data_IF_048225498627
#
_entry.id   IF_048225498627
#
_cell.length_a   1.000
_cell.length_b   1.000
_cell.length_c   1.000
_cell.angle_alpha   90.00
_cell.angle_beta   90.00
_cell.angle_gamma   90.00
#
_symmetry.space_group_name_H-M   'P 1'
#
loop_
_entity.id
_entity.type
_entity.pdbx_description
1 polymer ?
#
# COMPACT_ATOMS: atom_id res chain seq x y z
N UNK A 1 3.61 1.37 16.06
CA UNK A 1 2.36 1.43 16.45
C UNK A 1 1.43 0.32 16.98
N UNK A 2 1.06 0.75 18.42
CA UNK A 2 0.51 -0.43 19.01
C UNK A 2 -0.98 -0.16 19.10
N UNK A 3 -1.65 -0.55 19.12
CA UNK A 3 -3.20 -0.57 18.86
C UNK A 3 -3.86 -1.45 19.93
N UNK A 4 -4.45 -1.16 20.84
CA UNK A 4 -5.48 -2.03 22.02
C UNK A 4 -6.58 -1.40 21.68
N UNK A 5 -7.75 -2.54 22.47
CA UNK A 5 -9.11 -2.86 22.74
C UNK A 5 -10.08 -2.85 21.07
N UNK A 6 -8.66 -3.64 20.13
CA UNK A 6 -9.57 -4.13 19.04
C UNK A 6 -10.80 -5.77 19.25
N UNK A 7 -11.92 -5.32 18.54
CA UNK A 7 -12.32 -6.49 18.25
C UNK A 7 -12.77 -6.79 16.68
N UNK A 8 -11.48 -7.32 16.44
CA UNK A 8 -11.36 -7.85 15.09
C UNK A 8 -11.24 -9.38 15.69
N UNK A 9 -11.03 -10.28 14.63
CA UNK A 9 -11.08 -11.96 14.46
C UNK A 9 -10.23 -12.52 13.71
N UNK A 10 -10.39 -14.13 13.74
CA UNK A 10 -9.35 -14.59 12.73
C UNK A 10 -10.32 -15.67 12.89
N UNK A 11 -11.05 -16.57 12.04
CA UNK A 11 -11.43 -17.88 12.05
C UNK A 11 -12.08 -18.00 13.67
N UNK A 12 -12.98 -17.03 14.38
CA UNK A 12 -13.60 -16.82 15.33
C UNK A 12 -12.66 -16.67 16.74
N UNK A 13 -11.14 -16.73 16.34
CA UNK A 13 -10.39 -16.29 17.36
C UNK A 13 -10.29 -14.45 17.42
N UNK A 14 -11.14 -14.11 18.77
CA UNK A 14 -10.17 -12.71 18.91
C UNK A 14 -9.44 -11.99 18.78
N UNK A 15 -9.35 -11.21 18.13
CA UNK A 15 -7.79 -10.36 17.69
C UNK A 15 -8.29 -8.86 19.11
N UNK A 16 -7.55 -8.95 19.85
CA UNK A 16 -7.79 -7.53 20.86
C UNK A 16 -6.48 -6.33 21.23
N UNK A 17 -5.27 -6.72 20.01
CA UNK A 17 -4.22 -6.02 19.85
C UNK A 17 -3.68 -6.01 18.75
N UNK A 18 -3.18 -5.09 18.11
CA UNK A 18 -2.19 -5.09 16.88
C UNK A 18 -0.63 -3.91 16.70
N UNK A 19 0.02 -4.60 16.45
CA UNK A 19 1.36 -3.82 16.14
C UNK A 19 1.36 -3.65 14.61
N UNK A 20 2.11 -2.40 14.23
CA UNK A 20 2.04 -1.72 13.03
C UNK A 20 3.37 -1.07 12.92
N UNK A 21 4.24 -1.80 12.61
CA UNK A 21 5.77 -1.35 12.41
C UNK A 21 5.74 -0.94 11.04
N UNK A 22 6.35 -0.07 11.26
CA UNK A 22 6.68 0.75 9.59
C UNK A 22 8.26 1.17 10.16
N UNK A 23 8.82 0.95 8.74
CA UNK A 23 10.47 1.17 8.90
C UNK A 23 10.30 1.95 6.84
N UNK A 24 11.35 2.80 7.11
CA UNK A 24 11.90 3.77 5.57
C UNK A 24 12.75 2.70 5.15
N UNK A 25 11.91 3.24 3.45
CA UNK A 25 12.98 1.87 2.65
C UNK A 25 13.53 3.16 1.88
N UNK A 26 12.81 4.06 1.25
CA UNK A 26 13.36 4.76 0.14
C UNK A 26 12.97 6.87 0.68
N UNK A 27 13.11 7.66 1.03
CA UNK A 27 12.93 8.97 0.66
C UNK A 27 13.80 9.73 -0.54
N UNK A 28 12.53 10.86 -1.30
CA UNK A 28 13.17 11.30 -1.90
C UNK A 28 13.49 13.69 -1.20
N UNK A 29 14.15 13.16 -0.17
CA UNK A 29 13.69 14.50 0.55
C UNK A 29 15.46 14.06 0.89
N UNK A 30 15.98 15.74 1.20
CA UNK A 30 17.67 16.07 1.37
C UNK A 30 17.76 15.85 2.61
N UNK A 31 17.43 15.63 3.46
CA UNK A 31 17.55 14.81 5.01
C UNK A 31 17.56 13.12 4.68
N UNK A 32 16.56 12.67 3.91
CA UNK A 32 16.30 11.04 3.44
C UNK A 32 15.02 10.48 4.77
N UNK A 33 14.38 11.80 5.03
CA UNK A 33 13.56 11.04 6.10
C UNK A 33 11.99 11.44 5.53
N UNK A 34 10.91 10.57 5.82
CA UNK A 34 9.85 10.74 5.57
C UNK A 34 9.10 11.19 7.06
N UNK A 35 7.70 11.92 7.07
CA UNK A 35 6.99 12.21 7.98
C UNK A 35 5.89 11.40 7.97
N UNK A 36 5.46 11.14 8.92
CA UNK A 36 3.93 10.13 9.25
C UNK A 36 3.16 10.36 10.23
N UNK A 37 1.90 10.64 10.12
CA UNK A 37 0.90 10.74 11.07
C UNK A 37 0.03 9.16 11.49
N UNK A 38 0.24 8.60 12.14
CA UNK A 38 -0.44 7.50 12.33
C UNK A 38 -2.05 7.94 13.25
N UNK A 39 -3.19 6.96 12.27
CA UNK A 39 -4.51 7.68 12.73
C UNK A 39 -4.38 6.42 13.99
N UNK A 40 -5.46 7.23 14.93
CA UNK A 40 -5.78 6.20 16.24
C UNK A 40 -7.06 4.77 15.72
N UNK A 41 -7.54 5.08 14.63
CA UNK A 41 -8.31 4.39 13.62
C UNK A 41 -7.56 3.17 13.20
N UNK A 42 -7.11 2.03 13.33
CA UNK A 42 -6.02 1.25 12.73
C UNK A 42 -6.60 0.96 11.45
N UNK A 43 -7.89 1.11 11.03
CA UNK A 43 -8.66 0.88 9.39
C UNK A 43 -8.09 2.65 9.02
N UNK A 44 -8.27 3.36 8.96
CA UNK A 44 -7.08 4.59 8.63
C UNK A 44 -5.95 4.49 8.56
N UNK A 45 -5.27 3.69 9.35
CA UNK A 45 -3.63 3.59 9.22
C UNK A 45 -2.71 4.40 9.31
N UNK A 46 -2.34 4.64 8.33
CA UNK A 46 -1.09 6.22 8.43
C UNK A 46 -1.30 6.89 6.81
N UNK A 47 -0.96 8.34 7.30
CA UNK A 47 -0.48 9.17 6.33
C UNK A 47 1.07 9.72 6.17
N UNK A 48 2.01 9.11 5.04
CA UNK A 48 2.97 9.15 4.52
C UNK A 48 3.68 10.10 3.84
N UNK A 49 4.43 11.08 4.11
CA UNK A 49 4.97 12.01 2.81
C UNK A 49 6.47 12.32 3.06
N UNK A 50 6.64 13.64 2.51
CA UNK A 50 7.95 14.34 2.56
C UNK A 50 7.98 15.11 0.81
N UNK A 51 9.19 16.29 1.66
CA UNK A 51 9.25 17.25 0.34
C UNK A 51 10.09 16.04 -0.87
N UNK A 52 9.81 16.71 -1.89
CA UNK A 52 10.62 15.89 -3.00
C UNK A 52 11.69 16.75 -3.51
N UNK A 53 12.78 16.22 -3.65
CA UNK A 53 14.40 16.95 -4.08
C UNK A 53 15.19 16.35 -5.40
N UNK A 54 14.53 15.29 -5.38
CA UNK A 54 15.04 14.31 -6.19
C UNK A 54 13.49 13.25 -7.18
N UNK A 55 14.21 12.44 -7.50
CA UNK A 55 13.68 11.07 -8.13
C UNK A 55 13.48 9.78 -7.49
N UNK A 56 14.10 9.97 -6.36
CA UNK A 56 13.77 8.41 -5.66
C UNK A 56 12.55 8.27 -5.08
N UNK A 57 12.09 6.92 -4.96
CA UNK A 57 10.85 6.65 -4.62
C UNK A 57 10.77 7.27 -2.70
N UNK A 58 8.92 7.40 -2.73
CA UNK A 58 8.34 6.97 -1.19
C UNK A 58 8.61 5.98 -0.65
N UNK A 59 9.10 5.44 0.14
CA UNK A 59 8.86 3.73 0.42
C UNK A 59 8.85 3.83 2.07
N UNK A 60 7.96 2.65 2.27
CA UNK A 60 7.91 2.52 3.77
C UNK A 60 7.48 1.10 3.65
N UNK A 61 7.80 0.12 4.29
CA UNK A 61 8.03 -1.47 4.95
C UNK A 61 7.02 -1.02 6.00
N UNK A 62 5.89 -2.06 5.81
CA UNK A 62 4.86 -2.23 6.74
C UNK A 62 4.83 -4.15 7.39
N UNK A 63 5.19 -4.18 8.88
CA UNK A 63 4.88 -5.37 9.10
C UNK A 63 3.75 -5.53 10.19
N UNK A 64 3.06 -5.99 10.46
CA UNK A 64 1.63 -6.11 11.14
C UNK A 64 2.00 -7.29 12.11
N UNK A 65 2.03 -7.44 13.44
CA UNK A 65 1.20 -8.51 14.28
C UNK A 65 0.18 -8.30 14.95
N UNK A 66 -0.71 -9.57 14.83
CA UNK A 66 -1.74 -9.84 15.79
C UNK A 66 -1.90 -10.19 16.75
N UNK A 67 -2.81 -9.84 17.41
CA UNK A 67 -2.78 -10.49 19.12
C UNK A 67 -4.13 -10.78 19.89
N UNK A 68 -4.25 -12.16 20.02
CA UNK A 68 -5.39 -12.34 21.01
C UNK A 68 -5.52 -12.20 22.35
N UNK A 69 -6.53 -12.18 22.68
CA UNK A 69 -6.74 -11.52 24.42
C UNK A 69 -5.70 -12.02 25.15
N UNK A 70 -4.85 -13.63 25.27
CA UNK A 70 -3.83 -13.71 26.22
C UNK A 70 -2.63 -12.97 25.98
N UNK A 71 -2.61 -12.23 24.43
CA UNK A 71 -1.39 -11.79 23.86
C UNK A 71 -0.77 -12.44 23.37
N UNK A 72 -1.23 -13.75 22.87
CA UNK A 72 -0.15 -14.55 21.91
C UNK A 72 -0.69 -13.95 20.51
N UNK A 73 0.20 -14.09 19.76
CA UNK A 73 0.18 -13.74 18.17
C UNK A 73 -0.25 -14.97 17.65
N UNK A 74 -1.45 -14.07 16.83
CA UNK A 74 -2.35 -15.10 15.86
C UNK A 74 -1.79 -15.00 14.60
N UNK A 75 -1.28 -16.02 14.21
CA UNK A 75 -0.96 -15.99 12.75
C UNK A 75 -2.15 -17.17 12.22
N UNK A 76 -2.07 -17.37 10.85
CA UNK A 76 -2.97 -18.22 9.91
C UNK A 76 -2.49 -19.54 10.28
N UNK A 77 -3.59 -20.28 10.04
CA UNK A 77 -3.52 -21.90 9.94
C UNK A 77 -2.96 -22.10 8.02
N UNK A 78 -2.61 -23.16 7.80
CA UNK A 78 -2.01 -23.62 6.51
C UNK A 78 -3.26 -23.40 5.54
N UNK A 79 -3.81 -23.68 5.91
CA UNK A 79 -5.04 -23.55 5.05
C UNK A 79 -6.37 -22.58 4.37
N UNK A 80 -5.45 -21.75 5.62
CA UNK A 80 -6.87 -20.70 5.88
C UNK A 80 -5.82 -18.96 5.63
N UNK A 81 -4.96 -18.61 4.80
CA UNK A 81 -4.24 -17.58 4.71
C UNK A 81 -5.28 -16.31 5.46
N UNK A 82 -4.62 -15.31 5.58
CA UNK A 82 -4.88 -14.13 5.69
C UNK A 82 -4.74 -13.11 4.41
N UNK A 83 -6.00 -12.82 3.86
CA UNK A 83 -6.22 -12.12 3.03
C UNK A 83 -6.72 -10.39 3.04
N UNK A 84 -5.54 -9.61 2.77
CA UNK A 84 -5.55 -7.56 2.64
C UNK A 84 -5.75 -7.48 1.90
N UNK A 85 -6.71 -6.44 1.67
CA UNK A 85 -6.72 -5.09 0.88
C UNK A 85 -5.64 -4.41 0.35
N UNK A 86 -5.24 -3.98 -0.91
CA UNK A 86 -4.05 -3.22 -1.20
C UNK A 86 -4.91 -2.54 -2.52
N UNK A 87 -5.77 -1.54 -1.71
CA UNK A 87 -6.48 -0.30 -2.66
C UNK A 87 -6.02 1.12 -2.67
N UNK A 88 -6.59 2.06 -3.43
CA UNK A 88 -6.31 3.04 -3.41
C UNK A 88 -5.31 3.41 -5.05
N UNK A 89 -4.63 2.59 -5.36
CA UNK A 89 -3.54 2.48 -6.06
C UNK A 89 -3.94 3.46 -7.06
N UNK A 90 -3.71 4.60 -6.53
CA UNK A 90 -3.99 5.39 -7.75
C UNK A 90 -2.49 5.91 -8.96
N UNK A 91 -2.59 6.57 -10.00
CA UNK A 91 -1.68 6.52 -10.98
C UNK A 91 -2.15 7.75 -12.10
N UNK A 92 -1.12 8.95 -12.13
CA UNK A 92 -1.48 9.61 -13.00
C UNK A 92 -0.24 9.84 -14.07
N UNK A 93 0.79 8.43 -13.92
CA UNK A 93 1.96 8.49 -14.92
C UNK A 93 1.16 8.11 -16.51
N UNK A 94 2.40 9.30 -17.35
CA UNK A 94 2.36 9.25 -18.48
C UNK A 94 3.88 9.32 -18.76
N UNK A 95 4.17 9.42 -20.57
CA UNK A 95 5.33 9.83 -20.77
C UNK A 95 6.06 11.13 -20.78
N UNK A 96 5.03 11.84 -20.07
CA UNK A 96 5.60 13.40 -20.05
C UNK A 96 5.65 13.10 -18.33
N UNK A 97 5.66 12.66 -17.38
CA UNK A 97 5.63 12.45 -15.89
C UNK A 97 4.45 11.94 -15.06
N UNK A 98 4.03 12.41 -14.05
CA UNK A 98 2.89 11.59 -13.02
C UNK A 98 3.92 11.15 -11.79
N UNK A 99 2.86 10.27 -11.51
CA UNK A 99 3.49 9.25 -10.40
C UNK A 99 2.69 8.28 -9.85
N UNK A 100 2.38 7.29 -9.27
CA UNK A 100 1.79 6.04 -9.32
C UNK A 100 2.12 5.61 -7.49
N UNK A 101 1.03 5.68 -6.44
CA UNK A 101 1.22 4.65 -5.50
C UNK A 101 1.16 3.32 -6.13
N UNK A 102 2.32 2.46 -5.23
CA UNK A 102 2.46 1.08 -5.38
C UNK A 102 2.61 0.58 -4.03
N UNK A 103 2.53 -1.11 -4.18
CA UNK A 103 2.78 -1.55 -3.17
C UNK A 103 3.83 -2.69 -3.81
N UNK A 104 5.09 -3.34 -3.03
CA UNK A 104 5.65 -3.92 -3.29
C UNK A 104 6.36 -4.54 -1.93
N UNK A 105 7.76 -5.43 -2.48
CA UNK A 105 8.60 -6.02 -1.46
C UNK A 105 8.11 -6.96 -0.43
N UNK A 106 6.84 -7.91 -1.08
CA UNK A 106 6.19 -8.67 0.24
C UNK A 106 6.91 -9.58 1.10
N UNK A 107 6.95 -9.75 2.20
CA UNK A 107 7.90 -10.63 3.15
C UNK A 107 7.54 -11.90 2.68
N UNK A 108 8.52 -13.05 3.41
CA UNK A 108 8.40 -14.35 3.24
C UNK A 108 6.70 -14.76 3.61
N UNK A 109 6.49 -16.03 3.13
CA UNK A 109 4.64 -16.16 2.88
C UNK A 109 3.88 -15.38 2.43
N UNK A 110 4.27 -14.30 2.14
CA UNK A 110 3.43 -13.10 1.44
C UNK A 110 3.30 -13.07 -0.24
N UNK A 111 1.77 -12.84 -0.75
CA UNK A 111 2.12 -12.88 -2.33
C UNK A 111 1.01 -12.24 -2.53
N UNK A 112 0.86 -11.01 -3.88
CA UNK A 112 0.14 -10.36 -4.44
C UNK A 112 -0.23 -11.00 -5.40
N UNK A 113 -1.93 -10.81 -5.11
CA UNK A 113 -3.08 -11.77 -6.02
C UNK A 113 -3.54 -10.38 -7.27
N UNK A 114 -3.39 -11.03 -7.78
CA UNK A 114 -4.13 -9.47 -8.98
C UNK A 114 -5.90 -9.78 -9.32
N UNK A 115 -6.44 -8.57 -9.02
CA UNK A 115 -8.04 -8.82 -9.33
C UNK A 115 -8.27 -8.76 -10.28
N UNK A 116 -9.34 -9.39 -11.17
CA UNK A 116 -9.45 -9.41 -12.34
C UNK A 116 -10.11 -7.76 -13.06
N UNK A 117 -9.70 -7.12 -13.84
CA UNK A 117 -10.06 -5.94 -14.32
C UNK A 117 -9.48 -4.54 -13.87
N UNK A 118 -8.38 -5.01 -12.74
CA UNK A 118 -7.14 -3.96 -11.92
C UNK A 118 -6.66 -3.56 -13.15
N UNK A 119 -6.20 -2.60 -12.85
CA UNK A 119 -5.08 -1.32 -13.71
C UNK A 119 -3.48 -2.10 -12.99
N UNK A 120 -3.74 -2.23 -11.47
CA UNK A 120 -2.46 -2.68 -11.14
C UNK A 120 -1.85 -4.08 -11.18
N UNK A 121 -1.07 -3.84 -11.53
CA UNK A 121 0.28 -5.46 -12.21
C UNK A 121 1.46 -4.89 -11.79
N UNK A 122 1.97 -6.08 -11.85
CA UNK A 122 3.89 -6.09 -11.43
C UNK A 122 4.21 -5.76 -12.68
N UNK A 123 5.00 -4.77 -12.48
CA UNK A 123 5.79 -3.77 -13.50
C UNK A 123 7.18 -4.43 -13.32
N UNK A 124 7.85 -4.24 -14.32
CA UNK A 124 9.23 -4.95 -14.65
C UNK A 124 10.24 -4.00 -13.22
N UNK A 125 10.36 -3.34 -12.83
CA UNK A 125 10.67 -2.70 -11.76
C UNK A 125 10.56 -3.64 -10.64
N UNK A 126 9.62 -4.41 -10.53
CA UNK A 126 8.77 -5.04 -9.53
C UNK A 126 8.15 -5.13 -8.67
N UNK A 127 7.23 -3.55 -8.43
CA UNK A 127 6.44 -2.74 -8.07
C UNK A 127 5.28 -3.24 -8.69
N UNK A 128 4.01 -2.93 -8.04
CA UNK A 128 2.79 -3.22 -8.35
C UNK A 128 1.92 -2.04 -8.25
N UNK A 129 1.40 -1.61 -9.59
CA UNK A 129 0.83 -0.17 -9.70
C UNK A 129 0.78 -0.27 -11.21
N UNK A 130 -0.44 0.96 -11.25
CA UNK A 130 -1.21 1.17 -12.79
C UNK A 130 0.04 1.89 -13.43
N UNK A 131 0.76 1.19 -14.40
CA UNK A 131 1.77 2.33 -15.76
C UNK A 131 1.05 3.23 -16.16
N UNK A 132 -0.16 3.11 -16.39
CA UNK A 132 -0.73 4.30 -17.28
C UNK A 132 -1.80 5.25 -16.28
N UNK A 133 -1.75 6.15 -16.05
CA UNK A 133 -3.15 7.21 -15.89
C UNK A 133 -4.67 6.73 -15.54
N UNK A 134 -5.12 6.45 -14.93
CA UNK A 134 -6.24 6.47 -14.26
C UNK A 134 -6.84 7.63 -13.37
N UNK A 135 -6.24 8.86 -13.13
CA UNK A 135 -6.51 9.78 -12.62
C UNK A 135 -6.94 11.38 -12.75
N UNK A 136 -6.41 11.34 -13.87
CA UNK A 136 -6.76 12.72 -15.15
C UNK A 136 -7.58 12.37 -16.52
N UNK A 137 -7.57 11.53 -16.59
CA UNK A 137 -8.19 10.65 -18.13
C UNK A 137 -7.72 11.17 -19.03
N UNK A 138 -5.91 11.12 -19.12
CA UNK A 138 -4.90 10.96 -20.12
C UNK A 138 -4.51 10.20 -20.38
N UNK A 139 -4.68 9.03 -19.58
CA UNK A 139 -4.00 7.74 -20.25
C UNK A 139 -4.82 6.84 -21.33
N UNK A 140 -4.86 6.18 -22.26
CA UNK A 140 -5.90 4.98 -23.22
C UNK A 140 -7.28 4.65 -22.48
N UNK A 141 -7.01 4.33 -20.87
CA UNK A 141 -8.62 3.92 -20.48
C UNK A 141 -9.34 5.11 -20.46
N UNK A 142 -9.28 6.37 -19.99
CA UNK A 142 -10.01 7.48 -20.23
C UNK A 142 -10.73 7.57 -18.56
N UNK A 143 -9.90 6.80 -18.05
CA UNK A 143 -10.47 6.91 -16.72
C UNK A 143 -9.75 8.54 -15.66
N UNK A 144 -10.80 8.79 -14.56
CA UNK A 144 -10.62 10.41 -14.06
C UNK A 144 -10.60 9.03 -12.51
N UNK A 145 -9.91 9.91 -11.90
CA UNK A 145 -9.76 9.29 -10.09
C UNK A 145 -11.24 9.25 -9.54
N UNK A 146 -12.14 9.95 -9.40
CA UNK A 146 -13.59 10.04 -9.20
C UNK A 146 -14.58 9.06 -10.17
N UNK A 147 -13.88 8.18 -11.32
CA UNK A 147 -14.64 7.09 -11.70
C UNK A 147 -14.67 5.93 -11.07
N UNK A 148 -13.82 5.85 -9.72
CA UNK A 148 -13.16 3.97 -9.10
C UNK A 148 -12.42 5.02 -7.77
N UNK A 149 -12.07 5.71 -7.25
CA UNK A 149 -11.24 5.78 -6.46
C UNK A 149 -12.04 6.65 -4.93
N UNK A 150 -12.82 6.07 -5.07
CA UNK A 150 -13.86 6.27 -3.32
C UNK A 150 -14.00 4.81 -2.81
N UNK A 151 -13.94 4.74 -1.63
CA UNK A 151 -14.56 4.01 -0.48
C UNK A 151 -16.02 3.24 -1.10
N UNK A 152 -15.66 1.79 -1.12
CA UNK A 152 -17.24 1.36 -1.40
C UNK A 152 -17.31 1.67 -2.95
N UNK A 153 -16.75 2.49 -3.85
CA UNK A 153 -17.29 2.73 -5.11
C UNK A 153 -16.62 1.33 -6.02
N UNK A 154 -17.93 1.13 -7.02
CA UNK A 154 -18.60 -0.20 -7.65
C UNK A 154 -17.01 -0.68 -8.41
N UNK A 155 -16.55 0.18 -8.70
CA UNK A 155 -15.36 0.14 -9.83
C UNK A 155 -13.74 0.56 -9.22
N UNK A 156 -13.91 0.31 -8.05
CA UNK A 156 -12.49 0.72 -6.54
C UNK A 156 -11.25 -0.49 -6.94
N UNK A 157 -11.77 -1.82 -7.16
CA UNK A 157 -11.42 -3.03 -7.96
C UNK A 157 -9.90 -2.26 -8.86
N UNK A 158 -10.41 -1.17 -9.82
CA UNK A 158 -9.29 -0.66 -10.75
C UNK A 158 -7.61 -0.32 -10.45
N UNK A 159 -7.59 0.53 -8.98
CA UNK A 159 -6.73 0.76 -8.27
C UNK A 159 -6.60 -0.37 -7.09
N UNK A 160 -7.07 -2.19 -7.37
CA UNK A 160 -6.77 -2.80 -5.91
C UNK A 160 -6.27 -3.83 -6.63
N UNK A 161 -5.33 -4.56 -5.64
CA UNK A 161 -5.43 -6.04 -5.64
C UNK A 161 -5.46 -6.76 -4.05
N UNK A 162 -4.98 -7.76 -3.82
CA UNK A 162 -5.68 -8.72 -2.76
C UNK A 162 -3.98 -9.15 -2.43
N UNK A 163 -3.21 -8.74 -1.26
CA UNK A 163 -2.44 -9.66 -0.23
C UNK A 163 -2.78 -11.05 0.15
N UNK A 164 -2.07 -11.82 -0.33
CA UNK A 164 -2.33 -12.81 0.64
C UNK A 164 -1.08 -13.93 1.58
N UNK A 165 -1.29 -13.99 2.93
CA UNK A 165 -0.10 -14.30 3.98
C UNK A 165 -0.62 -15.61 4.48
N UNK A 166 0.36 -16.61 4.42
CA UNK A 166 0.44 -18.17 5.23
C UNK A 166 1.34 -17.68 6.37
N UNK A 167 1.47 -16.43 6.89
CA UNK A 167 2.28 -16.22 7.82
C UNK A 167 2.19 -14.82 8.48
N UNK A 168 3.40 -14.07 9.03
CA UNK A 168 2.79 -12.80 9.49
C UNK A 168 2.79 -11.68 8.37
N UNK A 169 1.82 -10.59 8.59
CA UNK A 169 2.30 -9.79 7.08
C UNK A 169 3.01 -8.56 7.38
N UNK A 170 3.44 -9.06 6.14
CA UNK A 170 4.58 -7.53 5.77
C UNK A 170 4.49 -7.96 4.01
N UNK A 171 4.95 -6.08 3.86
CA UNK A 171 4.67 -5.69 2.72
C UNK A 171 5.60 -4.10 2.51
N UNK A 172 5.56 -3.46 1.60
CA UNK A 172 6.05 -2.49 1.14
C UNK A 172 4.93 -1.61 0.43
N UNK A 173 5.06 -0.25 0.88
CA UNK A 173 4.15 0.58 0.04
C UNK A 173 4.47 2.04 -0.30
N UNK A 174 4.17 2.92 -0.98
CA UNK A 174 5.18 3.99 -1.50
C UNK A 174 4.15 4.87 -3.07
N UNK A 175 5.47 5.33 -2.91
CA UNK A 175 4.86 6.59 -4.39
C UNK A 175 6.18 6.51 -5.38
N UNK A 176 5.94 6.21 -6.65
CA UNK A 176 7.14 6.37 -7.56
C UNK A 176 6.55 7.52 -9.21
N UNK A 177 7.73 7.92 -9.25
CA UNK A 177 7.46 8.91 -10.07
C UNK A 177 8.66 8.51 -11.21
N UNK A 178 9.08 7.13 -11.26
CA UNK A 178 9.27 5.89 -12.39
C UNK A 178 10.78 7.11 -12.27
N UNK A 179 12.17 7.56 -11.34
CA UNK A 179 13.25 8.22 -11.31
C UNK A 179 12.57 10.02 -11.43
N UNK A 180 11.88 10.38 -12.22
CA UNK A 180 11.56 11.43 -12.89
C UNK A 180 11.12 12.62 -11.57
N UNK A 181 12.30 13.61 -11.32
CA UNK A 181 11.85 14.95 -10.60
C UNK A 181 11.35 15.81 -11.23
N UNK A 182 10.05 16.42 -10.48
CA UNK A 182 9.66 17.38 -11.52
C UNK A 182 10.01 19.06 -10.62
N UNK A 183 11.25 18.76 -9.96
CA UNK A 183 11.93 19.72 -9.50
C UNK A 183 12.64 20.58 -10.81
N UNK A 184 12.23 22.23 -10.94
CA UNK A 184 13.23 23.06 -11.81
C UNK A 184 14.30 22.76 -11.44
N UNK A 185 15.78 22.88 -12.48
CA UNK A 185 16.97 22.80 -11.60
C UNK A 185 17.13 24.08 -11.25
N UNK A 186 17.60 23.70 -9.99
CA UNK A 186 17.78 25.18 -9.45
C UNK A 186 19.27 25.60 -10.26
#
# INVERSE_FOLDING_TARGET
MTYTGLNASYLGRKITKAEFVYELQSSPSQSGTLNAVFSNDPIITAFIGTNRVNGKDVKTRLTIKFFDASGKEVLPDKDSPFAYALSSLNSSLTNKGGHAEFVSDFGANNAFKYINGSYVKKQADGKFYSPEDIDYGTGPSGLKNSDWDAVGHKNAYFGSGVGLANGRISFSFGMTTKGKSNVPGI
#
